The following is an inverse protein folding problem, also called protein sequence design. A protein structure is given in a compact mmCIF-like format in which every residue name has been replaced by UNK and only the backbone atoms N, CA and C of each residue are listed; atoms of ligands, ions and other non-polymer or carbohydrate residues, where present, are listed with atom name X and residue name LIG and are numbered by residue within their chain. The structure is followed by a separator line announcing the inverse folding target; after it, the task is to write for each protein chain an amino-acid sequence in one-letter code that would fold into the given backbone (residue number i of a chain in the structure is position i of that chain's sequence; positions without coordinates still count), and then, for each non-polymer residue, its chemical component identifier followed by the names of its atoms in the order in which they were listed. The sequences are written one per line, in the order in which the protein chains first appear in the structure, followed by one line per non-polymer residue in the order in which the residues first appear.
data_IF_780129014713
#
_entry.id   IF_780129014713
#
_cell.length_a   1.000
_cell.length_b   1.000
_cell.length_c   1.000
_cell.angle_alpha   90.00
_cell.angle_beta   90.00
_cell.angle_gamma   90.00
#
_symmetry.space_group_name_H-M   'P 1'
#
loop_
_entity.id
_entity.type
_entity.pdbx_description
1 polymer ?
#
# COMPACT_ATOMS: atom_id res chain seq x y z
N UNK A 1 -18.52 4.07 13.03
CA UNK A 1 -17.42 3.53 13.84
C UNK A 1 -16.65 5.08 14.79
N UNK A 2 -16.57 5.50 16.16
CA UNK A 2 -16.27 6.91 16.42
C UNK A 2 -14.93 7.20 15.96
N UNK A 3 -14.90 7.91 15.26
CA UNK A 3 -13.47 8.96 14.86
C UNK A 3 -13.19 10.38 15.49
N UNK A 4 -12.05 10.54 15.89
CA UNK A 4 -11.44 12.12 15.54
C UNK A 4 -10.10 12.43 15.00
N UNK A 5 -10.75 13.47 14.23
CA UNK A 5 -10.01 13.81 12.55
C UNK A 5 -8.73 15.32 13.43
N UNK A 6 -7.79 15.15 12.95
CA UNK A 6 -6.91 15.74 13.37
C UNK A 6 -6.26 17.17 12.40
N UNK A 7 -6.71 16.56 11.25
CA UNK A 7 -6.33 17.59 10.25
C UNK A 7 -7.96 17.23 9.45
N UNK A 8 -7.93 18.20 8.16
CA UNK A 8 -9.17 18.03 7.26
C UNK A 8 -8.63 16.83 6.37
N UNK A 9 -9.97 16.11 6.05
CA UNK A 9 -9.85 14.98 5.33
C UNK A 9 -11.23 15.18 4.27
N UNK A 10 -10.95 14.63 3.16
CA UNK A 10 -11.81 14.58 2.52
C UNK A 10 -12.15 13.78 1.65
N UNK A 11 -13.04 12.47 1.20
CA UNK A 11 -13.17 11.77 0.49
C UNK A 11 -14.38 11.39 -0.48
N UNK A 12 -14.42 10.31 -1.17
CA UNK A 12 -15.80 10.51 -1.84
C UNK A 12 -16.40 9.11 -1.74
N UNK A 13 -17.69 9.20 -0.85
CA UNK A 13 -18.72 7.98 -0.68
C UNK A 13 -19.22 7.38 -1.92
N UNK A 14 -19.83 6.21 -1.54
CA UNK A 14 -20.13 5.23 -2.43
C UNK A 14 -21.33 5.87 -3.79
N UNK A 15 -21.80 6.87 -3.61
CA UNK A 15 -22.17 7.74 -4.19
C UNK A 15 -22.04 8.83 -5.20
N UNK A 16 -20.18 8.47 -4.88
CA UNK A 16 -19.72 9.82 -5.91
C UNK A 16 -19.41 11.43 -4.92
N UNK A 17 -19.95 11.50 -4.33
CA UNK A 17 -20.09 12.76 -4.04
C UNK A 17 -19.06 12.81 -2.97
N UNK A 18 -18.34 14.01 -2.95
CA UNK A 18 -17.05 14.67 -1.96
C UNK A 18 -17.87 14.78 -1.02
N UNK A 19 -17.12 14.37 -0.03
CA UNK A 19 -17.43 14.92 1.38
C UNK A 19 -16.37 14.91 2.59
N UNK A 20 -16.29 16.68 2.87
CA UNK A 20 -15.59 16.61 3.81
C UNK A 20 -15.55 16.85 5.21
N UNK A 21 -14.46 16.13 5.96
CA UNK A 21 -14.30 16.28 7.16
C UNK A 21 -13.61 17.31 7.96
N UNK A 22 -13.79 18.20 8.45
CA UNK A 22 -13.16 19.72 8.74
C UNK A 22 -11.77 18.77 10.31
N UNK A 23 -11.08 19.81 10.41
CA UNK A 23 -10.14 19.33 11.15
C UNK A 23 -10.85 19.64 12.90
N UNK A 24 -10.24 18.78 13.51
CA UNK A 24 -10.98 18.51 14.66
C UNK A 24 -12.45 18.44 14.92
N UNK A 25 -13.12 17.69 14.17
CA UNK A 25 -14.50 17.07 14.08
C UNK A 25 -14.27 15.90 14.55
N UNK A 26 -15.39 15.36 15.20
CA UNK A 26 -15.37 14.21 15.79
C UNK A 26 -16.83 13.38 15.84
N UNK A 27 -16.76 12.28 15.23
CA UNK A 27 -18.03 11.49 15.06
C UNK A 27 -18.25 10.27 14.72
N UNK A 28 -19.58 9.97 13.99
CA UNK A 28 -19.19 8.46 13.26
C UNK A 28 -18.99 8.21 12.24
N UNK A 29 -18.14 7.13 11.80
CA UNK A 29 -17.90 7.47 9.83
C UNK A 29 -17.90 5.58 10.17
N UNK A 30 -18.12 5.57 8.78
CA UNK A 30 -17.74 3.76 8.31
C UNK A 30 -16.66 3.84 8.29
N UNK A 31 -16.47 2.00 8.77
CA UNK A 31 -14.84 1.44 8.97
C UNK A 31 -14.16 1.61 7.72
N UNK A 32 -14.81 1.96 6.42
CA UNK A 32 -13.74 2.66 5.01
C UNK A 32 -13.52 3.64 5.18
N UNK A 33 -14.18 4.46 5.61
CA UNK A 33 -13.80 6.02 5.95
C UNK A 33 -12.62 6.05 7.30
N UNK A 34 -13.32 5.45 7.95
CA UNK A 34 -12.30 5.10 9.19
C UNK A 34 -10.81 4.71 8.92
N UNK A 35 -10.51 3.59 7.78
CA UNK A 35 -9.47 3.11 7.27
C UNK A 35 -8.78 3.72 6.41
N UNK A 36 -9.84 4.49 5.42
CA UNK A 36 -8.95 5.71 5.11
C UNK A 36 -8.59 6.98 5.62
N UNK A 37 -8.92 7.80 6.55
CA UNK A 37 -9.08 8.23 7.11
C UNK A 37 -7.30 8.24 8.24
N UNK A 38 -7.58 6.71 8.69
CA UNK A 38 -6.18 6.18 9.16
C UNK A 38 -5.33 6.22 8.50
N UNK A 39 -4.86 5.52 7.13
CA UNK A 39 -4.14 5.78 6.28
C UNK A 39 -3.37 6.96 5.55
N UNK A 40 -4.48 8.11 5.64
CA UNK A 40 -3.93 8.86 5.28
C UNK A 40 -3.31 9.94 6.92
N UNK A 41 -3.54 9.25 7.75
CA UNK A 41 -2.64 9.70 9.13
C UNK A 41 -3.52 11.10 9.25
N UNK A 42 -4.84 11.07 9.31
CA UNK A 42 -5.97 12.22 9.05
C UNK A 42 -6.60 11.94 10.25
N UNK A 43 -6.33 10.77 11.09
CA UNK A 43 -7.44 10.62 12.50
C UNK A 43 -6.12 10.76 13.43
N UNK A 44 -6.96 10.55 14.95
CA UNK A 44 -6.25 10.39 16.34
C UNK A 44 -6.36 8.86 16.60
N UNK A 45 -5.58 8.39 16.53
CA UNK A 45 -4.82 7.00 16.73
C UNK A 45 -4.37 6.60 17.61
N UNK A 46 -5.13 6.22 18.94
CA UNK A 46 -4.16 5.91 20.12
C UNK A 46 -2.99 4.93 19.49
N UNK A 47 -2.00 5.31 19.88
CA UNK A 47 -1.18 4.38 19.52
C UNK A 47 -1.00 2.74 19.61
N UNK A 48 -1.85 2.39 20.54
CA UNK A 48 -1.59 1.05 21.06
C UNK A 48 -1.80 -0.08 19.80
N UNK A 49 -2.83 0.10 18.48
CA UNK A 49 -2.52 -0.92 17.37
C UNK A 49 -2.66 -0.03 15.86
N UNK A 50 -1.35 0.54 15.92
CA UNK A 50 -0.60 0.51 14.67
C UNK A 50 0.66 -0.32 14.32
N UNK A 51 0.37 -1.29 14.27
CA UNK A 51 1.29 -2.51 13.58
C UNK A 51 0.76 -3.37 13.06
N UNK A 52 -0.48 -3.07 12.02
CA UNK A 52 -0.88 -4.08 10.88
C UNK A 52 -2.04 -3.46 10.43
N UNK A 53 -1.57 -2.43 9.71
CA UNK A 53 -1.99 -2.12 8.19
C UNK A 53 -0.88 -0.72 7.75
N UNK A 54 -0.24 -0.66 7.61
CA UNK A 54 1.02 0.06 6.15
C UNK A 54 1.20 -1.40 5.46
N UNK A 55 0.97 -1.71 4.54
CA UNK A 55 0.70 -2.44 2.60
C UNK A 55 -0.22 -1.61 2.01
N UNK A 56 0.06 -0.08 1.90
CA UNK A 56 -0.48 0.46 1.36
C UNK A 56 0.40 1.80 0.41
N UNK A 57 2.04 1.04 0.32
CA UNK A 57 2.35 2.07 -0.19
C UNK A 57 2.55 1.41 -1.48
N UNK A 58 1.94 2.92 -2.63
CA UNK A 58 1.87 2.49 -3.86
C UNK A 58 3.89 3.28 -4.31
N UNK A 59 4.11 2.04 -3.90
CA UNK A 59 5.81 2.39 -4.68
C UNK A 59 5.98 0.48 -4.70
N UNK A 60 6.61 0.67 -6.02
CA UNK A 60 7.30 -0.57 -6.04
C UNK A 60 7.59 -1.26 -5.29
N UNK A 61 6.89 -2.52 -4.56
CA UNK A 61 7.56 -3.46 -3.59
C UNK A 61 8.92 -3.77 -3.84
N UNK A 62 9.99 -3.51 -2.95
CA UNK A 62 11.51 -3.74 -3.46
C UNK A 62 11.00 -5.77 -3.88
N UNK A 63 12.20 -5.88 -4.74
CA UNK A 63 11.79 -7.43 -5.01
C UNK A 63 12.09 -8.09 -3.94
N UNK A 64 13.51 -7.50 -3.22
CA UNK A 64 13.76 -8.44 -1.76
C UNK A 64 12.57 -8.09 -1.04
N UNK A 65 11.54 -7.46 -0.74
CA UNK A 65 9.94 -8.26 -0.03
C UNK A 65 9.69 -9.02 -0.84
N UNK A 66 10.00 -9.24 -2.28
CA UNK A 66 8.72 -10.60 -2.73
C UNK A 66 9.14 -11.39 -2.11
N UNK A 67 7.77 -12.40 -2.39
CA UNK A 67 7.53 -13.81 -2.67
C UNK A 67 8.94 -14.21 -3.70
N UNK A 68 9.03 -15.83 -3.53
CA UNK A 68 9.54 -16.14 -4.71
C UNK A 68 8.99 -16.31 -5.89
N UNK A 69 7.64 -16.63 -5.35
CA UNK A 69 6.69 -16.52 -6.51
C UNK A 69 6.40 -15.43 -7.13
N UNK A 70 5.91 -14.66 -6.58
CA UNK A 70 5.94 -13.00 -7.16
C UNK A 70 6.97 -12.73 -7.61
N UNK A 71 8.47 -12.59 -7.47
CA UNK A 71 9.23 -12.85 -8.43
C UNK A 71 9.19 -12.90 -9.07
N UNK A 72 8.73 -14.46 -9.61
CA UNK A 72 8.79 -14.91 -11.50
C UNK A 72 7.44 -14.72 -12.10
N UNK A 73 6.37 -14.19 -11.44
CA UNK A 73 5.27 -13.77 -11.71
C UNK A 73 6.05 -12.12 -12.77
N UNK A 74 6.71 -11.27 -11.85
CA UNK A 74 7.09 -9.85 -12.11
C UNK A 74 7.89 -9.67 -13.27
N UNK A 75 9.26 -11.14 -13.28
CA UNK A 75 9.72 -11.67 -13.99
C UNK A 75 9.03 -11.86 -15.76
N UNK A 76 8.19 -12.69 -15.64
CA UNK A 76 7.09 -13.29 -16.75
C UNK A 76 6.58 -11.73 -17.35
N UNK A 77 5.82 -11.10 -16.06
CA UNK A 77 5.19 -9.85 -16.90
C UNK A 77 6.33 -8.75 -17.72
N UNK A 78 7.86 -8.77 -17.09
CA UNK A 78 8.69 -7.83 -17.77
C UNK A 78 9.92 -8.48 -18.98
N UNK A 79 9.10 -9.84 -19.09
CA UNK A 79 9.06 -10.51 -20.20
C UNK A 79 10.96 -11.66 -20.28
N UNK A 80 11.37 -11.46 -18.86
CA UNK A 80 12.02 -11.91 -18.13
C UNK A 80 12.48 -13.67 -17.93
N UNK A 81 12.32 -14.56 -18.34
CA UNK A 81 12.30 -15.84 -18.34
C UNK A 81 13.30 -16.58 -16.83
N UNK A 82 12.37 -16.76 -16.33
CA UNK A 82 13.19 -17.18 -14.79
C UNK A 82 13.71 -18.73 -14.24
N UNK A 83 14.34 -18.94 -14.26
CA UNK A 83 14.33 -20.08 -14.17
C UNK A 83 13.70 -20.82 -13.01
N UNK A 84 12.73 -21.09 -11.94
CA UNK A 84 12.05 -21.80 -10.87
C UNK A 84 12.81 -22.32 -9.63
N UNK A 85 14.10 -22.97 -10.61
CA UNK A 85 14.86 -23.78 -9.23
C UNK A 85 15.83 -22.94 -8.54
N UNK A 86 16.09 -21.29 -9.48
CA UNK A 86 16.61 -20.48 -8.70
C UNK A 86 16.82 -20.01 -7.26
N UNK A 87 17.49 -19.53 -6.39
CA UNK A 87 17.24 -19.21 -5.19
C UNK A 87 16.51 -17.62 -5.85
N UNK A 88 15.86 -17.47 -4.49
CA UNK A 88 15.30 -15.51 -4.60
C UNK A 88 16.01 -14.71 -4.44
N UNK A 89 17.23 -14.64 -3.99
CA UNK A 89 18.57 -13.82 -4.29
C UNK A 89 18.78 -13.64 -5.87
N UNK A 90 19.13 -14.60 -6.64
CA UNK A 90 19.17 -14.90 -7.88
C UNK A 90 18.22 -14.26 -9.01
N UNK A 91 17.06 -14.58 -8.43
CA UNK A 91 15.67 -13.98 -9.40
C UNK A 91 15.43 -12.88 -8.80
N UNK A 92 15.88 -11.87 -8.22
CA UNK A 92 15.62 -10.42 -7.78
C UNK A 92 17.28 -10.49 -8.78
N UNK A 93 18.79 -10.41 -8.36
CA UNK A 93 19.43 -10.15 -9.22
C UNK A 93 19.34 -10.34 -10.91
N UNK A 94 18.45 -11.13 -11.19
CA UNK A 94 18.00 -11.42 -12.64
C UNK A 94 17.12 -10.48 -13.47
N UNK A 95 16.03 -10.13 -12.33
CA UNK A 95 14.92 -9.22 -12.61
C UNK A 95 16.15 -7.56 -12.94
N UNK A 96 16.95 -6.95 -11.85
CA UNK A 96 17.43 -6.34 -11.24
C UNK A 96 18.07 -6.25 -12.95
N UNK A 97 19.58 -7.12 -12.92
CA UNK A 97 19.99 -6.98 -14.23
C UNK A 97 19.26 -6.81 -15.84
N UNK A 98 18.29 -7.57 -16.08
CA UNK A 98 17.65 -7.13 -17.04
C UNK A 98 16.76 -5.71 -17.22
N UNK A 99 16.51 -5.13 -15.70
CA UNK A 99 15.99 -4.52 -15.70
C UNK A 99 17.07 -2.74 -16.07
N UNK A 100 18.29 -2.77 -15.95
CA UNK A 100 19.14 -2.04 -16.30
C UNK A 100 19.58 -2.15 -17.88
N UNK A 101 19.61 -3.19 -18.17
CA UNK A 101 20.19 -3.70 -20.14
C UNK A 101 19.03 -2.82 -20.38
N UNK A 102 17.69 -2.72 -20.31
CA UNK A 102 16.86 -2.00 -20.96
C UNK A 102 16.68 -0.28 -20.81
N UNK A 103 17.85 0.06 -20.39
CA UNK A 103 17.93 1.35 -19.90
C UNK A 103 18.87 1.86 -21.11
#
# INVERSE_FOLDING_TARGET
MFRRFKRRFEYRNDDGQKVTIPRNWAGEVTEEVAALADAADATLRDRKKAAKADDGESKVKPLAKMTKDELIAEAGLRGITIDPSKTKDEIVSAIEAAASAAS
#
